data_IF_359942254764
#
_entry.id   IF_359942254764
#
_cell.length_a   1.000
_cell.length_b   1.000
_cell.length_c   1.000
_cell.angle_alpha   90.00
_cell.angle_beta   90.00
_cell.angle_gamma   90.00
#
_symmetry.space_group_name_H-M   'P 1'
#
loop_
_entity.id
_entity.type
_entity.pdbx_description
1 polymer ?
#
# COMPACT_ATOMS: atom_id res chain seq x y z
N UNK A 1 18.41 0.20 19.13
CA UNK A 1 19.33 0.44 18.30
C UNK A 1 17.93 0.51 16.96
N UNK A 2 18.08 1.84 16.27
CA UNK A 2 17.42 2.15 15.54
C UNK A 2 18.25 1.97 14.39
N UNK A 3 19.48 1.58 14.20
CA UNK A 3 20.13 1.30 13.03
C UNK A 3 19.94 -0.18 12.15
N UNK A 4 18.98 -0.80 12.12
CA UNK A 4 18.82 -2.00 11.35
C UNK A 4 18.06 -1.24 9.64
N UNK A 5 18.22 -2.33 8.87
CA UNK A 5 17.90 -2.31 7.89
C UNK A 5 16.47 -2.59 7.98
N UNK A 6 16.06 -3.16 8.74
CA UNK A 6 14.07 -3.09 8.45
C UNK A 6 13.61 -2.17 9.08
N UNK A 7 14.01 -1.14 9.82
CA UNK A 7 13.62 0.47 9.98
C UNK A 7 13.59 0.85 8.49
N UNK A 8 15.11 0.62 7.93
CA UNK A 8 14.62 1.42 6.21
C UNK A 8 13.55 0.96 5.39
N UNK A 9 13.07 -0.50 5.16
CA UNK A 9 12.48 -1.00 4.90
C UNK A 9 10.67 -0.15 5.50
N UNK A 10 10.73 -0.65 6.57
CA UNK A 10 9.39 -0.12 6.76
C UNK A 10 8.84 1.53 6.33
N UNK A 11 10.12 2.43 6.80
CA UNK A 11 10.06 3.78 6.82
C UNK A 11 9.65 3.96 4.69
N UNK A 12 10.15 3.28 3.56
CA UNK A 12 10.00 3.26 2.90
C UNK A 12 8.69 2.63 2.07
N UNK A 13 8.44 1.56 2.67
CA UNK A 13 7.08 1.02 2.18
C UNK A 13 5.96 1.83 2.98
N UNK A 14 5.97 2.70 3.93
CA UNK A 14 5.06 4.04 4.59
C UNK A 14 5.12 4.96 3.31
N UNK A 15 6.68 6.44 3.30
CA UNK A 15 6.54 6.73 1.90
C UNK A 15 5.87 6.45 1.04
N UNK A 16 6.17 5.27 0.16
CA UNK A 16 5.71 4.78 -1.41
C UNK A 16 3.87 4.53 -0.84
N UNK A 17 3.45 3.79 -0.02
CA UNK A 17 1.71 3.93 0.55
C UNK A 17 1.45 5.26 0.86
N UNK A 18 2.37 6.52 1.31
CA UNK A 18 1.56 7.84 1.46
C UNK A 18 1.44 8.15 0.13
N UNK A 19 2.52 8.22 -0.78
CA UNK A 19 2.43 8.24 -2.16
C UNK A 19 1.49 7.93 -3.09
N UNK A 20 0.99 6.60 -2.72
CA UNK A 20 -0.18 6.24 -3.46
C UNK A 20 -1.87 6.91 -3.50
N UNK A 21 -1.44 7.87 -2.53
CA UNK A 21 -2.91 8.79 -2.05
C UNK A 21 -3.28 9.77 -3.62
N UNK A 22 -1.77 10.05 -4.04
CA UNK A 22 -1.70 11.47 -5.08
C UNK A 22 -1.77 10.94 -6.36
N UNK A 23 -1.08 9.25 -6.40
CA UNK A 23 -0.38 8.99 -7.08
C UNK A 23 -1.65 7.77 -8.06
N UNK A 24 -2.09 7.88 -9.65
CA UNK A 24 -2.94 7.45 -10.01
C UNK A 24 -2.28 5.87 -10.80
N UNK A 25 -3.89 4.55 -9.59
CA UNK A 25 -3.10 3.45 -10.23
C UNK A 25 -3.57 2.82 -11.30
N UNK A 26 -4.62 3.57 -11.94
CA UNK A 26 -4.91 3.03 -13.26
C UNK A 26 -6.02 4.40 -14.02
N UNK A 27 -5.92 4.37 -15.15
CA UNK A 27 -6.25 5.87 -15.66
C UNK A 27 -6.96 5.50 -16.74
N UNK A 28 -8.49 5.37 -16.94
CA UNK A 28 -9.52 5.23 -18.10
C UNK A 28 -10.55 6.00 -17.88
N UNK A 29 -11.63 5.73 -19.40
CA UNK A 29 -12.82 6.39 -19.33
C UNK A 29 -14.09 5.68 -18.54
N UNK A 30 -14.15 6.28 -17.97
CA UNK A 30 -15.65 6.25 -17.35
C UNK A 30 -16.89 7.07 -17.88
N UNK A 31 -18.01 5.93 -18.28
CA UNK A 31 -19.16 6.43 -18.64
C UNK A 31 -19.77 6.92 -17.16
N UNK A 32 -20.25 8.29 -18.15
CA UNK A 32 -21.43 9.02 -16.86
C UNK A 32 -22.64 8.68 -17.43
N UNK A 33 -23.18 8.22 -16.20
CA UNK A 33 -24.83 7.56 -16.07
C UNK A 33 -25.82 8.40 -16.57
N UNK A 34 -25.74 10.21 -16.48
CA UNK A 34 -26.46 11.07 -16.65
C UNK A 34 -26.55 11.31 -18.14
N UNK A 35 -25.24 11.46 -18.77
CA UNK A 35 -24.97 12.19 -19.73
C UNK A 35 -24.02 11.05 -21.29
N UNK A 36 -24.30 9.79 -20.88
CA UNK A 36 -23.80 8.66 -21.70
C UNK A 36 -21.99 9.29 -22.14
N UNK A 37 -21.92 10.34 -21.88
CA UNK A 37 -19.93 10.78 -22.19
C UNK A 37 -19.03 9.71 -21.61
N UNK A 38 -18.22 9.34 -22.47
CA UNK A 38 -17.02 9.20 -21.52
C UNK A 38 -15.85 10.67 -21.25
N UNK A 39 -15.78 10.21 -19.84
CA UNK A 39 -14.61 10.98 -19.49
C UNK A 39 -13.87 10.33 -19.09
N UNK A 40 -12.49 10.87 -19.11
CA UNK A 40 -11.77 10.23 -18.82
C UNK A 40 -11.22 10.69 -17.13
N UNK A 41 -11.17 9.62 -16.43
CA UNK A 41 -10.50 10.11 -14.94
C UNK A 41 -9.40 8.70 -14.47
N UNK A 42 -8.57 9.56 -14.13
CA UNK A 42 -7.29 9.10 -13.10
C UNK A 42 -8.05 8.72 -11.86
N UNK A 43 -8.02 7.23 -11.61
CA UNK A 43 -8.38 6.70 -10.73
C UNK A 43 -7.05 6.57 -8.91
N UNK A 44 -7.25 7.42 -8.59
CA UNK A 44 -6.29 7.76 -7.24
C UNK A 44 -7.11 7.13 -6.13
N UNK A 45 -6.38 6.65 -4.80
CA UNK A 45 -6.77 5.92 -3.50
C UNK A 45 -8.08 6.91 -3.35
N UNK A 46 -8.04 8.65 -3.33
CA UNK A 46 -8.49 9.31 -2.47
C UNK A 46 -9.98 8.84 -3.42
N UNK A 47 -10.28 8.03 -4.34
CA UNK A 47 -11.86 8.25 -5.27
C UNK A 47 -12.60 7.17 -4.33
N UNK A 48 -11.81 6.31 -3.87
CA UNK A 48 -12.87 5.58 -3.25
C UNK A 48 -12.18 5.27 -1.40
N UNK A 49 -13.54 5.90 -0.57
CA UNK A 49 -13.42 5.96 0.97
C UNK A 49 -12.43 4.50 1.28
N UNK A 50 -12.97 3.61 0.88
CA UNK A 50 -12.31 2.50 1.82
C UNK A 50 -10.73 2.07 1.53
N UNK A 51 -10.59 2.40 -0.08
CA UNK A 51 -9.50 2.38 -0.54
C UNK A 51 -8.49 3.33 0.45
N UNK A 52 -8.68 4.33 0.52
CA UNK A 52 -8.10 5.63 1.04
C UNK A 52 -8.01 5.49 2.71
N UNK A 53 -9.12 4.54 3.33
CA UNK A 53 -8.43 4.63 4.84
C UNK A 53 -7.53 3.10 5.19
N UNK A 54 -7.88 2.10 4.21
CA UNK A 54 -6.73 1.40 3.90
C UNK A 54 -5.14 1.66 3.90
N UNK A 55 -5.13 2.35 2.41
CA UNK A 55 -3.75 3.25 2.11
C UNK A 55 -3.49 3.81 3.32
N UNK A 56 -4.23 4.40 3.92
CA UNK A 56 -3.74 5.74 5.31
C UNK A 56 -3.74 4.67 6.34
N UNK A 57 -4.23 3.51 6.69
CA UNK A 57 -3.85 2.55 8.04
C UNK A 57 -2.48 1.49 7.57
N UNK A 58 -2.31 1.05 6.17
CA UNK A 58 -0.70 0.41 5.69
C UNK A 58 0.00 1.41 6.40
N UNK A 59 0.04 3.04 5.70
CA UNK A 59 1.02 3.98 5.88
C UNK A 59 1.38 4.34 7.45
N UNK A 60 -0.10 4.48 8.15
CA UNK A 60 0.64 4.75 9.89
C UNK A 60 0.74 3.63 10.67
N UNK A 61 -0.01 2.12 10.38
CA UNK A 61 0.64 1.03 10.69
C UNK A 61 2.30 0.61 10.29
N UNK A 62 2.84 1.06 9.48
CA UNK A 62 4.32 0.80 9.01
C UNK A 62 4.50 1.63 9.71
N UNK A 63 4.63 3.06 9.87
CA UNK A 63 5.25 3.89 10.58
C UNK A 63 5.28 3.74 12.44
N UNK A 64 4.37 2.84 12.79
CA UNK A 64 4.33 2.84 14.48
C UNK A 64 5.09 1.59 14.25
N UNK A 65 5.29 0.80 13.21
CA UNK A 65 6.30 -0.42 13.66
C UNK A 65 7.37 -0.22 13.54
N UNK A 66 8.21 1.09 12.92
CA UNK A 66 9.10 1.51 13.14
C UNK A 66 9.42 1.47 15.22
N UNK A 67 8.72 2.13 15.23
CA UNK A 67 8.51 2.47 16.83
C UNK A 67 8.10 1.46 18.02
N UNK A 68 8.03 0.39 17.55
CA UNK A 68 7.23 -0.98 18.23
C UNK A 68 9.19 -2.01 18.19
N UNK A 69 10.03 -1.55 17.99
CA UNK A 69 11.63 -2.05 18.49
C UNK A 69 11.76 -3.01 19.68
N UNK A 70 10.82 -2.23 20.51
CA UNK A 70 11.01 -3.14 21.91
C UNK A 70 10.32 -4.33 21.67
N UNK A 71 9.58 -5.04 21.16
CA UNK A 71 8.38 -5.78 21.06
C UNK A 71 8.69 -6.65 19.41
N UNK A 72 9.77 -7.18 19.36
CA UNK A 72 10.00 -7.81 17.95
C UNK A 72 8.94 -8.75 17.71
N UNK A 73 8.26 -9.76 18.47
CA UNK A 73 7.31 -10.54 18.30
C UNK A 73 6.20 -9.71 17.38
N UNK A 74 5.35 -8.71 17.99
CA UNK A 74 4.20 -8.08 17.84
C UNK A 74 5.18 -6.78 16.31
N UNK A 75 5.64 -6.51 16.70
CA UNK A 75 6.31 -5.98 15.02
C UNK A 75 6.29 -6.95 14.23
N UNK A 76 6.53 -7.91 14.26
CA UNK A 76 6.95 -9.11 13.22
C UNK A 76 5.19 -9.03 12.92
N UNK A 77 4.50 -9.59 13.69
CA UNK A 77 3.27 -9.46 13.60
C UNK A 77 1.87 -8.82 12.98
N UNK A 78 2.81 -7.19 13.47
CA UNK A 78 1.77 -6.15 12.33
C UNK A 78 2.73 -6.12 11.15
N UNK A 79 3.81 -6.16 11.08
CA UNK A 79 4.17 -5.90 9.82
C UNK A 79 3.65 -7.21 8.80
N UNK A 80 3.53 -8.18 8.89
CA UNK A 80 3.06 -9.37 8.19
C UNK A 80 1.53 -8.64 8.31
N UNK A 81 0.64 -8.37 9.12
CA UNK A 81 -0.51 -7.79 8.93
C UNK A 81 -0.72 -7.05 7.73
N UNK A 82 -0.11 -6.18 8.12
CA UNK A 82 -0.21 -4.41 7.01
C UNK A 82 0.19 -5.51 6.01
N UNK A 83 1.67 -6.36 5.66
CA UNK A 83 1.68 -6.82 4.81
C UNK A 83 0.37 -7.38 3.65
N UNK A 84 -0.46 -8.51 4.60
CA UNK A 84 -1.43 -9.00 3.65
C UNK A 84 -2.45 -7.99 3.49
N UNK A 85 -2.88 -7.00 4.24
CA UNK A 85 -3.54 -5.23 4.10
C UNK A 85 -3.30 -5.07 2.96
N UNK A 86 -2.09 -4.81 2.26
CA UNK A 86 -1.51 -4.24 1.44
C UNK A 86 -1.68 -5.12 0.50
N UNK A 87 -1.81 -6.32 -0.03
CA UNK A 87 -2.31 -7.12 -0.70
C UNK A 87 -3.67 -6.97 -1.09
N UNK A 88 -4.37 -6.84 -0.05
CA UNK A 88 -6.43 -6.74 -0.27
C UNK A 88 -6.45 -5.50 -0.59
N UNK A 89 -5.53 -4.12 -0.63
CA UNK A 89 -5.92 -2.63 -1.02
C UNK A 89 -5.61 -2.99 -2.77
N UNK A 90 -4.34 -3.87 -2.78
CA UNK A 90 -4.11 -3.99 -4.78
C UNK A 90 -5.46 -4.90 -5.43
N UNK A 91 -5.88 -5.60 -4.39
CA UNK A 91 -6.99 -6.40 -4.93
C UNK A 91 -8.10 -5.61 -5.35
N UNK A 92 -8.50 -5.02 -4.09
CA UNK A 92 -9.73 -3.55 -4.62
C UNK A 92 -8.99 -2.40 -5.02
N UNK A 93 -8.19 -2.46 -5.85
CA UNK A 93 -7.72 -1.63 -7.03
C UNK A 93 -8.23 -1.75 -8.13
N UNK A 94 -8.10 -3.83 -8.39
CA UNK A 94 -8.26 -4.42 -9.36
C UNK A 94 -9.99 -4.45 -9.50
N UNK A 95 -10.64 -4.74 -8.42
CA UNK A 95 -12.02 -5.03 -8.53
C UNK A 95 -12.92 -3.36 -8.95
N UNK A 96 -12.11 -2.34 -8.51
CA UNK A 96 -12.82 -1.05 -8.81
C UNK A 96 -12.45 -0.83 -10.77
N UNK A 97 -11.28 -1.10 -10.82
CA UNK A 97 -11.16 -1.33 -12.37
C UNK A 97 -12.26 -1.71 -13.43
N UNK A 98 -13.09 -2.67 -12.67
CA UNK A 98 -13.90 -3.51 -13.54
C UNK A 98 -15.42 -2.25 -13.97
N UNK A 99 -15.34 -1.29 -13.43
CA UNK A 99 -16.38 -0.12 -12.94
C UNK A 99 -15.99 0.44 -14.52
N UNK A 100 -14.71 0.96 -14.88
CA UNK A 100 -14.49 1.18 -15.95
C UNK A 100 -14.24 0.71 -17.42
N UNK A 101 -14.79 1.45 -18.55
CA UNK A 101 -15.00 0.89 -19.71
C UNK A 101 -14.10 0.71 -20.77
N UNK A 102 -12.79 1.30 -20.21
CA UNK A 102 -11.17 1.80 -20.62
C UNK A 102 -10.36 1.59 -19.64
N UNK A 103 -9.94 0.54 -19.34
CA UNK A 103 -9.18 1.18 -17.82
C UNK A 103 -7.61 0.58 -18.44
N UNK A 104 -6.56 1.29 -18.39
CA UNK A 104 -5.27 1.32 -18.62
C UNK A 104 -4.54 1.70 -16.80
N UNK A 105 -3.54 0.04 -16.31
CA UNK A 105 -2.38 0.64 -15.57
C UNK A 105 -1.93 1.74 -15.68
N UNK A 106 -1.26 2.37 -15.01
CA UNK A 106 -0.74 3.48 -15.12
C UNK A 106 0.63 3.00 -14.57
N UNK A 107 2.14 3.33 -14.77
CA UNK A 107 3.43 2.79 -14.48
C UNK A 107 3.17 3.17 -13.02
N UNK A 108 2.98 4.44 -12.59
CA UNK A 108 2.97 4.39 -10.94
C UNK A 108 2.17 3.62 -9.96
N UNK A 109 1.27 2.73 -10.96
CA UNK A 109 0.67 1.46 -10.50
C UNK A 109 2.02 0.58 -9.57
N UNK A 110 3.07 0.65 -10.03
CA UNK A 110 4.01 -0.30 -9.82
C UNK A 110 4.63 0.14 -8.13
N UNK A 111 4.39 1.41 -7.83
CA UNK A 111 4.86 1.36 -6.80
C UNK A 111 3.78 1.34 -5.41
N UNK A 112 2.40 0.70 -5.75
CA UNK A 112 1.80 0.21 -5.04
C UNK A 112 2.32 -1.96 -4.86
N UNK A 113 2.71 -2.14 -5.86
CA UNK A 113 3.31 -3.50 -5.59
C UNK A 113 4.60 -3.55 -4.78
N UNK A 114 5.19 -2.69 -4.83
CA UNK A 114 6.81 -2.13 -4.04
C UNK A 114 6.34 -2.53 -2.51
N UNK A 115 4.93 -1.80 -2.10
CA UNK A 115 5.08 -1.34 -0.46
C UNK A 115 4.57 -3.18 -0.15
N UNK A 116 4.33 -4.00 -0.46
CA UNK A 116 3.83 -5.64 -0.18
C UNK A 116 5.70 -6.01 0.13
N UNK A 117 6.20 -5.72 -0.89
CA UNK A 117 7.90 -6.54 -1.17
C UNK A 117 8.49 -5.91 0.09
N UNK A 118 8.67 -4.44 0.23
CA UNK A 118 9.23 -3.78 1.29
C UNK A 118 9.15 -4.31 2.93
N UNK A 119 7.22 -4.53 3.03
CA UNK A 119 6.80 -5.21 3.83
C UNK A 119 7.47 -6.32 4.25
N UNK A 120 7.56 -7.46 3.31
CA UNK A 120 8.08 -8.82 3.54
C UNK A 120 9.57 -8.39 3.97
N UNK A 121 10.27 -7.62 3.25
CA UNK A 121 12.00 -7.42 3.35
C UNK A 121 12.06 -6.88 5.03
N UNK A 122 11.04 -6.18 5.10
CA UNK A 122 11.27 -5.96 6.66
C UNK A 122 10.94 -7.06 7.83
N UNK A 123 9.56 -8.09 7.57
CA UNK A 123 9.16 -8.99 7.86
C UNK A 123 10.54 -9.54 8.54
N UNK A 124 11.36 -10.00 7.43
CA UNK A 124 11.73 -11.18 7.36
C UNK A 124 13.51 -10.48 7.90
N UNK A 125 13.54 -9.34 7.87
CA UNK A 125 15.08 -8.29 8.95
C UNK A 125 14.27 -8.63 10.32
N UNK A 126 12.92 -7.97 10.66
CA UNK A 126 12.33 -8.36 12.07
C UNK A 126 12.45 -10.08 12.49
N UNK A 127 12.45 -10.91 11.89
CA UNK A 127 12.17 -12.49 11.42
C UNK A 127 14.13 -12.77 12.48
N UNK A 128 14.94 -12.39 11.57
CA UNK A 128 16.55 -12.78 11.74
C UNK A 128 16.71 -12.11 13.19
N UNK A 129 16.50 -10.72 13.37
CA UNK A 129 16.81 -10.23 14.34
C UNK A 129 16.21 -10.25 15.82
N UNK A 130 15.06 -11.26 15.69
CA UNK A 130 14.21 -11.96 17.05
C UNK A 130 15.04 -13.54 17.31
N UNK A 131 16.03 -14.03 16.15
CA UNK A 131 16.37 -15.27 16.51
C UNK A 131 18.20 -14.91 17.10
N UNK A 132 17.92 -14.05 16.88
CA UNK A 132 19.69 -13.78 17.62
C UNK A 132 19.79 -12.70 19.03
N UNK A 133 18.40 -12.87 19.50
CA UNK A 133 18.09 -12.89 21.08
C UNK A 133 17.77 -14.11 21.95
#
# INVERSE_FOLDING_TARGET
>A
MLQRLQTVWLLLAAVLEAATLRLSFFSGNKLDAATNQKTWIEFTAMQNVFILILTIAIAVAALVAIFMYKDRKRQLLITLVTTVVSVVAISLYFQQKTNFVEANLNLTALIAFFVPVFLLLAARGIYQDDQLV
#
